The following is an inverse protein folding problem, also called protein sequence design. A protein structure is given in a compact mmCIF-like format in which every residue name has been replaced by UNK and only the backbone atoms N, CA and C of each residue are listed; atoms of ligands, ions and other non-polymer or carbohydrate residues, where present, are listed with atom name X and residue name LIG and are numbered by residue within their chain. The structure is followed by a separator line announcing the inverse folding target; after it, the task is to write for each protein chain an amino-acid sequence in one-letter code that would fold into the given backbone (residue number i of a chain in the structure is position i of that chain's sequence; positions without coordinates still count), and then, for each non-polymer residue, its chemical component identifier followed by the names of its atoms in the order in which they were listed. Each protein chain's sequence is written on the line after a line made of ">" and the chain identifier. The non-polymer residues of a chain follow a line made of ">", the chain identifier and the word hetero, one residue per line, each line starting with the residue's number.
data_IF_468673120739
#
_entry.id   IF_468673120739
#
_cell.length_a   1.000
_cell.length_b   1.000
_cell.length_c   1.000
_cell.angle_alpha   90.00
_cell.angle_beta   90.00
_cell.angle_gamma   90.00
#
_symmetry.space_group_name_H-M   'P 1'
#
loop_
_entity.id
_entity.type
_entity.pdbx_description
1 polymer ?
#
# COMPACT_ATOMS: atom_id res chain seq x y z
N UNK A 1 -11.69 -5.85 -39.06
CA UNK A 1 -10.68 -6.96 -37.57
C UNK A 1 -9.42 -5.70 -37.12
N UNK A 2 -9.54 -4.62 -37.56
CA UNK A 2 -8.62 -3.76 -37.13
C UNK A 2 -8.83 -3.02 -35.43
N UNK A 3 -10.20 -3.39 -35.52
CA UNK A 3 -10.45 -2.33 -34.61
C UNK A 3 -10.07 -2.53 -32.81
N UNK A 4 -10.08 -4.03 -32.21
CA UNK A 4 -9.67 -4.36 -30.88
C UNK A 4 -8.31 -4.71 -31.11
N UNK A 5 -7.32 -4.31 -31.96
CA UNK A 5 -5.49 -4.64 -32.21
C UNK A 5 -5.52 -2.40 -31.81
N UNK A 6 -6.19 -1.52 -32.09
CA UNK A 6 -6.16 -0.30 -32.47
C UNK A 6 -6.54 0.23 -30.54
N UNK A 7 -7.73 -0.34 -30.45
CA UNK A 7 -8.12 -0.21 -28.94
C UNK A 7 -7.06 -0.96 -27.80
N UNK A 8 -6.67 -1.49 -28.25
CA UNK A 8 -5.27 -2.22 -27.51
C UNK A 8 -4.28 -1.26 -26.90
N UNK A 9 -3.35 -0.69 -28.52
CA UNK A 9 -2.55 -0.05 -28.43
C UNK A 9 -3.30 1.27 -28.06
N UNK A 10 -4.26 1.55 -27.94
CA UNK A 10 -4.47 2.81 -27.11
C UNK A 10 -4.87 3.17 -25.49
N UNK A 11 -5.54 1.57 -25.39
CA UNK A 11 -5.30 1.42 -23.90
C UNK A 11 -3.87 0.99 -23.09
N UNK A 12 -3.48 0.70 -24.10
CA UNK A 12 -1.72 -0.01 -23.25
C UNK A 12 -0.99 1.83 -23.68
N UNK A 13 -1.10 2.38 -24.17
CA UNK A 13 -0.27 4.03 -24.29
C UNK A 13 -0.38 4.91 -22.99
N UNK A 14 -2.30 4.98 -23.03
CA UNK A 14 -2.89 5.85 -21.72
C UNK A 14 -2.46 5.05 -20.87
N UNK A 15 -2.45 3.84 -20.63
CA UNK A 15 -2.46 3.15 -19.44
C UNK A 15 -0.93 3.26 -18.63
N UNK A 16 -0.14 3.54 -19.21
CA UNK A 16 1.70 3.63 -18.66
C UNK A 16 1.86 4.35 -17.71
N UNK A 17 0.80 5.79 -17.68
CA UNK A 17 1.62 7.11 -16.55
C UNK A 17 -0.12 7.04 -15.79
N UNK A 18 -1.29 5.90 -15.89
CA UNK A 18 -2.22 6.30 -15.42
C UNK A 18 -2.02 5.36 -13.83
N UNK A 19 -1.40 5.35 -13.16
CA UNK A 19 -1.32 4.98 -11.85
C UNK A 19 0.27 5.52 -11.39
N UNK A 20 0.08 6.87 -10.69
CA UNK A 20 1.54 6.97 -10.15
C UNK A 20 1.60 6.36 -8.79
N UNK A 21 2.74 5.07 -8.96
CA UNK A 21 2.77 4.24 -7.53
C UNK A 21 3.57 5.47 -6.73
N UNK A 22 3.92 5.65 -5.39
CA UNK A 22 4.64 5.85 -4.56
C UNK A 22 5.55 5.49 -4.37
N UNK A 23 6.42 7.01 -4.36
CA UNK A 23 8.14 6.43 -4.15
C UNK A 23 8.18 5.20 -3.27
N UNK A 24 9.82 4.83 -3.50
CA UNK A 24 10.65 4.00 -2.36
C UNK A 24 11.79 5.18 -1.81
N UNK A 25 11.74 5.35 -0.50
CA UNK A 25 12.76 6.37 -0.19
C UNK A 25 13.86 6.25 0.18
N UNK A 26 14.25 4.85 0.98
CA UNK A 26 15.35 4.39 2.18
C UNK A 26 15.76 3.41 1.42
N UNK A 27 16.76 2.99 1.29
CA UNK A 27 17.59 1.39 0.61
C UNK A 27 18.30 1.50 1.96
N UNK A 28 18.76 -0.16 2.19
CA UNK A 28 19.95 -0.81 2.68
C UNK A 28 21.01 -1.04 1.77
N UNK A 29 20.83 -1.34 0.57
CA UNK A 29 22.06 -1.73 0.12
C UNK A 29 21.51 -1.69 -1.88
N UNK A 30 22.61 -1.32 -2.84
CA UNK A 30 21.80 -1.52 -4.18
C UNK A 30 22.97 -2.62 -4.46
N UNK A 31 22.85 -3.58 -5.63
CA UNK A 31 23.44 -4.12 -5.82
C UNK A 31 23.39 -4.50 -7.55
N UNK A 32 24.44 -4.26 -8.68
CA UNK A 32 24.71 -3.93 -9.63
C UNK A 32 24.66 -5.33 -10.43
N UNK A 33 23.33 -5.74 -11.47
CA UNK A 33 23.61 -7.18 -11.97
C UNK A 33 23.73 -7.03 -13.05
N UNK A 34 24.12 -7.54 -14.04
CA UNK A 34 24.22 -7.50 -15.38
C UNK A 34 23.75 -8.46 -15.87
N UNK A 35 22.63 -8.09 -16.90
CA UNK A 35 21.69 -9.31 -17.60
C UNK A 35 21.62 -8.70 -18.87
N UNK A 36 22.24 -9.55 -19.94
CA UNK A 36 22.13 -9.52 -21.33
C UNK A 36 23.22 -7.88 -21.47
N UNK A 37 24.13 -7.50 -20.76
CA UNK A 37 25.00 -6.19 -21.12
C UNK A 37 24.51 -5.02 -21.07
N UNK A 38 22.96 -5.01 -20.31
CA UNK A 38 22.38 -3.99 -19.27
C UNK A 38 22.38 -4.52 -17.95
N UNK A 39 23.06 -3.15 -17.65
CA UNK A 39 23.62 -2.88 -16.02
C UNK A 39 21.75 -2.72 -15.30
N UNK A 40 21.14 -3.79 -14.59
CA UNK A 40 20.17 -3.81 -13.57
C UNK A 40 20.59 -3.19 -12.48
N UNK A 41 20.02 -2.56 -11.57
CA UNK A 41 20.28 -1.77 -10.18
C UNK A 41 19.32 -2.50 -9.21
N UNK A 42 19.92 -3.27 -8.84
CA UNK A 42 18.93 -4.22 -7.46
C UNK A 42 19.11 -3.57 -6.53
N UNK A 43 17.88 -2.92 -6.06
CA UNK A 43 17.77 -2.13 -4.72
C UNK A 43 17.33 -2.87 -3.88
N UNK A 44 17.51 -3.23 -2.57
CA UNK A 44 17.46 -3.42 -1.36
C UNK A 44 16.80 -2.68 -0.48
N UNK A 45 15.41 -2.23 -0.51
CA UNK A 45 14.73 -1.19 0.13
C UNK A 45 14.24 -1.35 1.60
N UNK A 46 14.99 -0.53 2.39
CA UNK A 46 14.89 -0.46 3.99
C UNK A 46 13.63 -0.80 4.57
N UNK A 47 13.15 -2.63 5.16
CA UNK A 47 12.24 -2.68 5.58
C UNK A 47 12.25 -2.32 6.98
N UNK A 48 11.25 -1.52 7.67
CA UNK A 48 10.89 -1.04 9.16
C UNK A 48 10.87 -2.27 9.84
N UNK A 49 11.51 -2.09 11.00
CA UNK A 49 11.72 -3.41 11.46
C UNK A 49 11.07 -3.43 12.65
N UNK A 50 10.67 -4.88 12.96
CA UNK A 50 9.68 -4.96 13.87
C UNK A 50 9.66 -4.79 15.55
N UNK A 51 8.65 -3.76 15.88
CA UNK A 51 8.36 -3.32 17.42
C UNK A 51 7.50 -3.73 18.01
N UNK A 52 7.30 -4.03 19.23
CA UNK A 52 6.43 -4.66 20.08
C UNK A 52 5.60 -3.77 20.79
N UNK A 53 4.38 -3.17 20.96
CA UNK A 53 3.79 -2.11 21.97
C UNK A 53 2.34 -2.88 22.30
N UNK A 54 1.95 -2.09 23.50
CA UNK A 54 1.06 -2.20 23.77
C UNK A 54 -0.14 -0.90 23.45
N UNK A 55 -1.69 -2.01 23.32
CA UNK A 55 -2.45 -0.82 22.30
C UNK A 55 -3.44 -0.51 23.92
N UNK A 56 -4.36 0.69 23.27
CA UNK A 56 -5.19 1.51 24.09
C UNK A 56 -6.03 0.47 25.00
N UNK A 57 -6.31 -0.76 24.29
CA UNK A 57 -7.22 -2.07 25.28
C UNK A 57 -6.05 -2.72 25.81
N UNK A 58 -5.32 -2.69 26.19
CA UNK A 58 -4.15 -2.84 26.93
C UNK A 58 -3.96 -4.53 25.92
N UNK A 59 -3.72 -4.65 24.49
CA UNK A 59 -3.50 -5.61 24.28
C UNK A 59 -2.16 -5.62 23.81
N UNK A 60 -0.95 -6.48 23.67
CA UNK A 60 0.77 -6.95 22.92
C UNK A 60 -0.13 -6.76 21.57
N UNK A 61 0.64 -6.15 20.97
CA UNK A 61 0.32 -6.27 19.67
C UNK A 61 1.90 -5.51 18.93
N UNK A 62 2.40 -5.67 17.54
CA UNK A 62 3.30 -5.25 16.95
C UNK A 62 3.06 -5.02 15.57
N UNK A 63 4.41 -4.55 14.49
CA UNK A 63 4.04 -4.32 13.12
C UNK A 63 3.49 -5.82 12.52
N UNK A 64 4.37 -6.46 12.65
CA UNK A 64 4.30 -8.16 12.42
C UNK A 64 3.08 -8.44 12.09
N UNK A 65 2.11 -7.97 13.38
CA UNK A 65 0.42 -8.65 13.49
C UNK A 65 -0.60 -7.85 12.21
N UNK A 66 0.26 -6.84 11.26
CA UNK A 66 0.07 -6.05 10.01
C UNK A 66 0.13 -6.62 9.02
N UNK A 67 0.86 -7.68 8.58
CA UNK A 67 1.24 -8.10 8.01
C UNK A 67 0.48 -8.29 6.66
N UNK A 68 0.44 -7.42 5.63
CA UNK A 68 -0.35 -7.60 4.28
C UNK A 68 -1.37 -6.20 4.43
N UNK A 69 -1.11 -5.31 5.47
CA UNK A 69 -2.17 -4.38 5.32
C UNK A 69 -1.11 -3.34 5.06
N UNK A 70 -1.90 -1.51 4.89
CA UNK A 70 -1.04 -0.82 4.55
C UNK A 70 -1.43 -0.23 5.77
N UNK A 71 0.42 1.07 6.32
CA UNK A 71 0.19 0.99 7.49
C UNK A 71 0.68 2.91 7.39
N UNK A 72 -0.59 3.28 7.94
CA UNK A 72 -0.49 5.36 8.30
C UNK A 72 -0.09 5.24 9.70
N UNK A 73 1.34 5.93 9.98
CA UNK A 73 1.25 5.82 11.38
C UNK A 73 1.61 7.60 11.58
N UNK A 74 1.59 8.15 12.94
CA UNK A 74 1.94 9.11 13.28
C UNK A 74 2.34 8.77 14.50
N UNK A 75 2.98 9.97 15.48
CA UNK A 75 3.65 10.60 16.69
C UNK A 75 3.13 11.22 17.17
N UNK A 76 2.36 11.12 18.44
CA UNK A 76 1.74 11.97 19.30
C UNK A 76 1.53 11.82 20.95
N UNK A 77 1.19 12.52 21.84
CA UNK A 77 1.08 12.07 23.32
C UNK A 77 -0.45 13.00 23.33
N UNK A 78 -0.64 12.32 24.58
CA UNK A 78 -1.98 12.92 24.96
C UNK A 78 -1.95 13.97 25.69
N UNK A 79 -1.39 15.06 26.59
CA UNK A 79 -0.96 16.27 27.03
C UNK A 79 -0.46 17.24 25.90
N UNK A 80 -0.73 16.93 24.57
CA UNK A 80 -0.36 17.88 23.46
C UNK A 80 -1.68 18.83 23.52
N UNK A 81 -1.37 20.18 24.07
CA UNK A 81 -2.24 21.18 23.68
C UNK A 81 -2.42 21.87 22.21
N UNK A 82 -1.30 21.17 21.74
CA UNK A 82 -1.41 22.31 20.10
C UNK A 82 -2.35 21.43 18.90
N UNK A 83 -1.11 20.90 18.23
CA UNK A 83 -1.04 19.65 16.77
C UNK A 83 -1.87 18.82 16.85
N UNK A 84 -1.73 17.97 18.24
CA UNK A 84 -1.94 16.33 18.30
C UNK A 84 -3.56 16.54 17.85
N UNK A 85 -4.50 17.14 18.46
CA UNK A 85 -6.01 16.89 18.13
C UNK A 85 -6.15 17.37 16.69
N UNK A 86 -5.57 18.26 16.40
CA UNK A 86 -5.54 18.70 15.19
C UNK A 86 -5.23 17.40 13.84
N UNK A 87 -4.21 16.75 14.41
CA UNK A 87 -3.72 15.34 13.79
C UNK A 87 -4.37 14.40 13.86
N UNK A 88 -4.95 13.96 14.96
CA UNK A 88 -6.07 12.83 15.68
C UNK A 88 -7.73 13.39 14.75
N UNK A 89 -7.92 14.45 14.74
CA UNK A 89 -8.88 14.54 13.39
C UNK A 89 -9.20 14.49 11.90
N UNK A 90 -7.65 14.65 11.81
CA UNK A 90 -7.29 14.29 10.19
C UNK A 90 -7.19 12.82 9.99
N UNK A 91 -6.79 12.10 10.81
CA UNK A 91 -6.26 11.10 11.04
C UNK A 91 -7.76 10.24 11.19
N UNK A 92 -8.87 10.57 12.06
CA UNK A 92 -9.86 10.38 11.75
C UNK A 92 -11.16 10.33 10.96
N UNK A 93 -10.58 11.37 10.05
CA UNK A 93 -11.48 11.59 8.76
C UNK A 93 -11.00 11.00 7.78
N UNK A 94 -9.45 10.37 7.70
CA UNK A 94 -8.86 9.14 6.96
C UNK A 94 -9.77 8.07 7.15
N UNK A 95 -9.58 7.62 8.41
CA UNK A 95 -10.27 6.43 9.05
C UNK A 95 -11.58 6.01 8.68
N UNK A 96 -12.44 6.86 8.30
CA UNK A 96 -13.76 7.18 8.19
C UNK A 96 -13.99 6.69 6.32
N UNK A 97 -12.83 7.45 5.57
CA UNK A 97 -12.29 7.27 4.62
C UNK A 97 -12.56 5.85 3.96
N UNK A 98 -12.00 4.68 4.86
CA UNK A 98 -11.77 3.32 4.56
C UNK A 98 -12.35 2.57 5.29
N UNK A 99 -13.83 3.12 5.71
CA UNK A 99 -14.65 2.92 6.65
C UNK A 99 -15.15 0.74 6.02
N UNK A 100 -15.59 1.10 5.01
CA UNK A 100 -16.24 0.29 3.90
C UNK A 100 -15.07 -0.73 3.55
N UNK A 101 -13.64 -0.82 3.68
CA UNK A 101 -12.96 -1.44 3.68
C UNK A 101 -11.85 -1.27 4.58
N UNK A 102 -11.89 -2.30 5.93
CA UNK A 102 -10.98 -2.00 6.77
C UNK A 102 -9.93 -2.95 7.09
N UNK A 103 -10.02 -4.06 6.01
CA UNK A 103 -9.32 -5.09 5.98
C UNK A 103 -7.56 -4.06 5.42
N UNK A 104 -7.56 -2.87 4.39
CA UNK A 104 -6.91 -2.34 3.39
C UNK A 104 -5.92 -1.38 4.77
N UNK A 105 -6.03 -1.07 5.42
CA UNK A 105 -5.12 -0.03 6.10
C UNK A 105 -5.56 -0.15 7.36
N UNK A 106 -4.17 -0.04 7.55
CA UNK A 106 -4.18 -0.49 9.71
C UNK A 106 -3.33 1.39 9.76
N UNK A 107 -4.08 1.90 11.23
CA UNK A 107 -3.99 3.44 11.76
C UNK A 107 -3.46 2.97 13.02
N UNK A 108 -1.92 3.58 13.03
CA UNK A 108 -1.42 3.24 14.35
C UNK A 108 -0.61 4.65 14.90
N UNK A 109 -1.16 5.28 15.81
CA UNK A 109 -0.62 6.64 16.85
C UNK A 109 0.42 5.87 17.51
N UNK A 110 1.76 6.23 17.79
CA UNK A 110 3.01 5.98 18.55
C UNK A 110 2.99 6.82 19.60
N UNK A 111 2.62 6.90 20.64
CA UNK A 111 2.94 8.02 21.96
C UNK A 111 4.27 8.17 21.96
N UNK A 112 4.95 9.05 22.21
CA UNK A 112 6.18 9.49 22.17
C UNK A 112 6.81 10.02 23.79
N UNK A 113 5.45 9.80 24.48
CA UNK A 113 5.67 10.10 26.00
C UNK A 113 4.81 8.80 27.18
N UNK A 114 5.77 7.58 26.32
CA UNK A 114 5.31 6.44 27.26
C UNK A 114 4.92 6.57 29.03
N UNK A 115 5.59 7.52 28.90
CA UNK A 115 5.48 7.60 30.90
C UNK A 115 4.65 8.32 31.34
N UNK A 116 3.89 9.18 30.76
CA UNK A 116 2.81 9.21 31.13
C UNK A 116 1.55 8.88 30.52
N UNK A 117 1.79 8.70 29.13
CA UNK A 117 0.41 8.35 28.23
C UNK A 117 0.30 6.24 28.78
N UNK A 118 0.00 6.39 29.50
CA UNK A 118 -0.44 5.09 30.34
C UNK A 118 -1.76 4.33 29.33
N UNK A 119 -2.37 2.97 29.37
CA UNK A 119 -2.95 2.59 28.23
C UNK A 119 -4.32 3.01 29.08
N UNK A 120 -4.87 3.37 30.49
CA UNK A 120 -6.22 4.00 30.92
C UNK A 120 -6.05 5.15 29.85
N UNK A 121 -5.08 6.08 30.02
CA UNK A 121 -5.23 7.63 29.48
C UNK A 121 -5.34 7.36 27.90
N UNK A 122 -4.67 6.51 26.89
CA UNK A 122 -4.61 6.32 25.55
C UNK A 122 -6.22 5.41 25.03
N UNK A 123 -6.90 4.95 26.07
CA UNK A 123 -8.26 4.55 25.74
C UNK A 123 -9.18 5.61 25.95
N UNK A 124 -9.33 6.35 27.26
CA UNK A 124 -9.64 7.76 27.36
C UNK A 124 -9.63 8.79 26.06
N UNK A 125 -8.76 8.97 25.54
CA UNK A 125 -8.02 9.43 24.74
C UNK A 125 -8.85 9.13 23.06
N UNK A 126 -8.82 8.21 23.06
CA UNK A 126 -9.22 7.36 21.59
C UNK A 126 -10.69 7.20 22.09
N UNK A 127 -11.24 7.11 22.86
CA UNK A 127 -12.96 7.47 23.81
C UNK A 127 -13.36 8.59 23.02
N UNK A 128 -12.65 9.82 23.11
CA UNK A 128 -12.97 10.83 23.26
C UNK A 128 -12.82 11.27 21.65
N UNK A 129 -12.07 10.67 20.69
CA UNK A 129 -12.14 10.52 19.64
C UNK A 129 -13.43 9.82 18.65
N UNK A 130 -13.94 9.25 19.55
CA UNK A 130 -15.09 8.01 18.79
C UNK A 130 -14.25 7.36 17.35
N UNK A 131 -13.14 6.49 17.82
CA UNK A 131 -12.45 5.94 16.73
C UNK A 131 -12.86 4.57 16.90
N UNK A 132 -12.89 3.91 15.16
CA UNK A 132 -12.86 2.51 15.24
C UNK A 132 -11.85 1.61 15.76
N UNK A 133 -11.45 1.29 16.84
CA UNK A 133 -10.31 0.71 17.50
C UNK A 133 -10.40 -0.39 17.05
N UNK A 134 -10.71 -1.04 16.23
CA UNK A 134 -10.32 -2.78 15.04
C UNK A 134 -9.50 -2.17 14.31
N UNK A 135 -9.46 -0.85 13.55
CA UNK A 135 -8.63 -0.32 12.95
C UNK A 135 -7.73 0.90 13.50
N UNK A 136 -7.75 1.03 14.36
CA UNK A 136 -6.75 2.52 14.33
C UNK A 136 -6.17 2.17 16.21
N UNK A 137 -4.98 2.35 16.26
CA UNK A 137 -4.45 1.30 17.19
C UNK A 137 -3.61 3.00 18.12
N UNK A 138 -3.60 3.45 19.15
CA UNK A 138 -3.33 4.32 20.32
C UNK A 138 -1.83 2.90 21.02
N UNK A 139 -0.50 3.91 20.72
CA UNK A 139 -0.28 2.93 21.18
C UNK A 139 0.89 3.10 22.19
N UNK A 140 1.62 2.38 23.09
CA UNK A 140 2.71 2.93 23.78
C UNK A 140 3.51 2.02 24.30
N UNK A 141 4.25 2.06 24.75
CA UNK A 141 5.92 1.00 24.84
C UNK A 141 6.92 1.20 26.08
N UNK A 142 8.17 0.36 25.58
CA UNK A 142 9.65 0.98 26.05
C UNK A 142 10.13 2.47 25.19
N UNK A 143 10.17 3.30 26.18
CA UNK A 143 10.56 4.85 26.23
C UNK A 143 11.80 4.86 24.68
N UNK A 144 12.92 4.20 25.03
CA UNK A 144 14.44 3.56 24.00
C UNK A 144 13.78 2.87 23.11
N UNK A 145 13.00 1.96 22.85
CA UNK A 145 12.45 1.18 21.83
C UNK A 145 11.60 1.84 20.71
N UNK A 146 10.71 2.43 21.31
CA UNK A 146 9.64 3.83 21.09
C UNK A 146 11.08 5.20 20.27
N UNK A 147 11.67 5.72 20.72
CA UNK A 147 12.40 6.67 20.00
C UNK A 147 13.65 5.96 18.99
N UNK A 148 14.23 5.01 19.15
CA UNK A 148 14.92 4.25 18.00
C UNK A 148 14.22 3.76 17.24
N UNK A 149 12.91 3.65 17.09
CA UNK A 149 12.18 3.07 15.86
C UNK A 149 11.41 4.00 15.21
N UNK A 150 11.10 5.59 15.76
CA UNK A 150 10.58 6.84 15.37
C UNK A 150 11.79 7.42 14.61
N UNK A 151 13.12 7.23 15.41
CA UNK A 151 14.33 8.57 14.76
C UNK A 151 15.28 7.53 13.72
N UNK A 152 15.32 6.13 14.30
CA UNK A 152 15.97 5.33 12.91
C UNK A 152 15.23 4.47 12.03
N UNK A 153 14.30 4.06 12.42
CA UNK A 153 13.41 3.18 11.68
C UNK A 153 12.54 4.06 10.57
N UNK A 154 11.55 5.06 10.66
CA UNK A 154 10.64 5.66 10.61
C UNK A 154 11.67 6.95 10.12
N UNK A 155 12.56 7.24 10.54
CA UNK A 155 13.37 8.64 10.17
C UNK A 155 12.36 10.00 10.54
N UNK A 156 11.80 9.85 11.50
CA UNK A 156 10.83 11.36 12.21
C UNK A 156 11.86 12.07 12.74
N UNK A 157 11.46 13.17 12.73
CA UNK A 157 12.14 14.22 13.41
C UNK A 157 10.71 14.35 14.88
N UNK A 158 11.48 13.80 16.04
CA UNK A 158 10.85 14.00 17.04
C UNK A 158 11.88 14.27 18.07
N UNK A 159 11.43 14.95 19.03
CA UNK A 159 12.08 15.34 20.53
C UNK A 159 11.61 14.60 21.74
N UNK A 160 12.69 14.92 22.75
CA UNK A 160 11.89 14.33 24.00
C UNK A 160 11.58 15.92 24.66
N UNK A 161 10.56 15.56 25.74
CA UNK A 161 9.84 16.84 26.08
C UNK A 161 11.04 17.07 27.44
N UNK A 162 11.51 15.84 28.07
CA UNK A 162 12.10 16.56 29.12
C UNK A 162 13.28 17.43 28.88
N UNK A 163 14.11 17.33 27.27
CA UNK A 163 15.36 17.49 26.87
C UNK A 163 15.06 19.04 26.56
N UNK A 164 13.77 19.41 25.91
CA UNK A 164 13.61 20.31 25.04
C UNK A 164 12.23 21.06 25.37
N UNK A 165 11.84 22.38 25.68
CA UNK A 165 10.53 22.54 26.25
C UNK A 165 9.71 22.92 24.95
N UNK A 166 10.60 23.00 24.04
CA UNK A 166 9.64 23.29 22.41
C UNK A 166 9.99 21.56 21.92
N UNK A 167 8.58 20.64 22.32
CA UNK A 167 8.24 19.71 21.48
C UNK A 167 8.29 19.25 20.60
N UNK A 168 9.60 18.99 19.95
CA UNK A 168 9.52 19.16 18.07
C UNK A 168 8.63 17.37 18.22
N UNK A 169 7.41 17.21 17.50
CA UNK A 169 6.34 16.62 17.27
C UNK A 169 6.59 16.86 15.73
N UNK A 170 6.20 15.39 14.77
CA UNK A 170 5.92 15.62 13.64
C UNK A 170 4.78 16.07 13.38
N UNK A 171 4.22 16.94 11.81
CA UNK A 171 2.97 17.19 11.76
C UNK A 171 2.33 16.20 10.61
N UNK A 172 3.40 15.10 10.55
CA UNK A 172 3.40 13.89 9.30
C UNK A 172 2.88 12.50 9.84
N UNK A 173 1.97 12.49 8.54
CA UNK A 173 1.45 11.08 8.90
C UNK A 173 2.80 10.49 8.15
N UNK A 174 2.78 8.59 8.13
CA UNK A 174 4.19 8.04 7.31
C UNK A 174 3.48 7.05 7.03
N UNK A 175 3.30 6.75 5.62
CA UNK A 175 2.83 5.53 4.73
C UNK A 175 4.06 4.20 4.94
N UNK A 176 3.50 3.20 5.19
CA UNK A 176 4.04 2.13 4.61
C UNK A 176 3.54 0.94 4.22
N UNK A 177 3.81 0.47 3.50
CA UNK A 177 3.61 -0.60 2.31
C UNK A 177 2.79 -2.03 3.29
N UNK A 178 2.66 -3.17 2.28
CA UNK A 178 1.91 -4.08 3.17
C UNK A 178 3.08 -5.04 3.34
N UNK A 179 4.91 -4.51 2.99
CA UNK A 179 5.92 -5.44 3.54
C UNK A 179 6.86 -4.65 4.04
N UNK A 180 5.94 -3.33 4.92
CA UNK A 180 6.72 -2.59 6.23
C UNK A 180 7.70 -1.46 5.39
N UNK A 181 7.82 -1.08 3.83
CA UNK A 181 8.67 -0.12 3.51
C UNK A 181 8.03 1.13 3.13
N UNK A 182 8.66 2.06 3.69
CA UNK A 182 8.43 3.49 3.65
C UNK A 182 8.13 4.01 2.81
N UNK A 183 6.71 4.69 2.21
CA UNK A 183 6.36 4.86 0.70
C UNK A 183 5.78 6.51 0.67
N UNK A 184 5.70 7.59 1.93
CA UNK A 184 5.76 8.12 1.86
C UNK A 184 5.71 9.09 3.58
N UNK A 185 5.38 10.27 3.53
CA UNK A 185 4.96 11.21 4.33
C UNK A 185 4.37 12.42 3.94
N UNK A 186 3.40 12.45 4.97
CA UNK A 186 2.25 13.86 3.82
C UNK A 186 2.01 14.65 5.31
N UNK A 187 1.92 15.86 5.25
CA UNK A 187 1.26 16.89 6.43
C UNK A 187 -0.05 16.78 6.56
N UNK A 188 -0.34 16.28 7.93
CA UNK A 188 -1.60 15.74 8.30
C UNK A 188 -2.36 17.16 8.64
N UNK A 189 -2.21 18.40 7.93
CA UNK A 189 -2.66 20.06 8.03
C UNK A 189 -3.10 19.84 6.26
N UNK A 190 -2.29 19.79 5.82
CA UNK A 190 -2.61 19.86 4.10
C UNK A 190 -3.06 19.26 4.02
N UNK A 191 -4.71 19.85 3.52
CA UNK A 191 -5.65 18.81 2.67
C UNK A 191 -5.32 18.14 1.31
N UNK A 192 -4.22 18.93 0.29
CA UNK A 192 -4.13 18.06 -0.52
C UNK A 192 -3.07 16.95 -0.24
N UNK A 193 -2.09 17.19 0.70
CA UNK A 193 -1.28 16.37 1.18
C UNK A 193 -2.29 15.06 1.56
N UNK A 194 -3.45 15.38 2.51
CA UNK A 194 -4.43 14.34 3.03
C UNK A 194 -4.62 13.59 1.87
N UNK A 195 -5.09 13.97 0.64
CA UNK A 195 -5.88 13.52 -0.74
C UNK A 195 -4.98 12.59 -1.37
N UNK A 196 -3.87 13.44 -1.40
CA UNK A 196 -3.01 12.16 -2.04
C UNK A 196 -2.83 11.00 -1.01
N UNK A 197 -2.09 10.80 -0.01
CA UNK A 197 -2.39 10.18 0.82
C UNK A 197 -3.78 9.02 0.91
N UNK A 198 -4.76 9.82 0.86
CA UNK A 198 -5.71 8.91 0.34
C UNK A 198 -6.02 7.62 -1.27
N UNK A 199 -5.12 8.77 -1.85
CA UNK A 199 -5.45 7.96 -2.91
C UNK A 199 -4.65 6.81 -3.05
N UNK A 200 -3.02 7.01 -2.46
CA UNK A 200 -1.67 6.71 -2.23
C UNK A 200 -1.76 5.03 -2.03
N UNK A 201 -3.30 5.00 -0.54
CA UNK A 201 -3.64 3.72 -0.11
C UNK A 201 -4.09 2.75 -0.80
N UNK A 202 -4.83 3.20 -1.67
CA UNK A 202 -5.37 1.60 -2.60
C UNK A 202 -4.34 1.38 -3.62
N UNK A 203 -3.50 2.59 -4.22
CA UNK A 203 -2.88 2.51 -5.35
C UNK A 203 -1.61 1.52 -4.50
N UNK A 204 -1.06 1.62 -3.46
CA UNK A 204 -0.13 0.47 -2.91
C UNK A 204 -0.57 -0.87 -3.43
N UNK A 205 -1.79 -1.22 -2.93
CA UNK A 205 -2.80 -2.28 -3.08
C UNK A 205 -2.84 -2.82 -4.23
N UNK A 206 -2.58 -2.17 -5.52
CA UNK A 206 -2.27 -2.46 -6.54
C UNK A 206 -0.78 -3.03 -7.25
N UNK A 207 0.31 -2.77 -6.01
CA UNK A 207 1.40 -2.99 -6.31
C UNK A 207 1.32 -4.71 -6.60
N UNK A 208 2.00 -5.14 -7.54
CA UNK A 208 1.78 -6.38 -7.64
C UNK A 208 3.83 -6.78 -7.11
N UNK A 209 3.33 -7.93 -6.07
CA UNK A 209 4.75 -8.62 -5.47
C UNK A 209 5.71 -8.80 -7.28
N UNK A 210 6.78 -8.33 -7.20
CA UNK A 210 7.66 -8.87 -8.38
C UNK A 210 7.82 -10.09 -8.40
N UNK A 211 7.42 -10.93 -7.09
CA UNK A 211 8.37 -11.96 -6.69
C UNK A 211 6.70 -13.48 -6.99
N UNK A 212 5.84 -13.14 -7.20
CA UNK A 212 4.39 -14.05 -7.69
C UNK A 212 4.64 -13.98 -8.93
N UNK A 213 5.49 -14.78 -9.85
CA UNK A 213 5.01 -15.19 -11.36
C UNK A 213 3.15 -15.35 -11.11
N UNK A 214 2.32 -14.17 -11.93
CA UNK A 214 1.25 -14.97 -12.46
C UNK A 214 1.41 -15.75 -13.32
N UNK A 215 0.61 -17.05 -13.64
CA UNK A 215 0.65 -17.93 -14.43
C UNK A 215 0.29 -17.59 -15.53
N UNK A 216 -1.13 -16.34 -15.58
CA UNK A 216 -1.45 -15.81 -16.85
C UNK A 216 -0.25 -14.81 -17.84
N UNK A 217 0.91 -14.38 -16.73
CA UNK A 217 1.10 -14.21 -17.68
C UNK A 217 2.51 -14.44 -18.27
N UNK A 218 2.62 -15.73 -18.27
CA UNK A 218 3.02 -16.77 -19.10
C UNK A 218 2.41 -17.40 -20.31
N UNK A 219 0.86 -17.45 -20.06
CA UNK A 219 0.05 -17.41 -20.96
C UNK A 219 -0.39 -16.40 -22.22
N UNK A 220 -0.08 -15.04 -22.05
CA UNK A 220 -0.49 -13.90 -22.67
C UNK A 220 0.21 -14.13 -24.16
N UNK A 221 1.64 -14.17 -24.04
CA UNK A 221 2.26 -14.38 -25.45
C UNK A 221 1.49 -15.60 -26.10
N UNK A 222 1.50 -16.25 -25.85
CA UNK A 222 0.74 -17.37 -26.21
C UNK A 222 -1.01 -17.49 -26.90
N UNK A 223 -1.98 -16.21 -26.50
CA UNK A 223 -2.94 -15.84 -26.47
C UNK A 223 -3.50 -15.69 -27.92
N UNK A 224 -2.82 -14.78 -28.67
CA UNK A 224 -2.65 -14.28 -30.27
C UNK A 224 -2.50 -16.16 -31.13
N UNK A 225 -1.71 -16.96 -30.81
CA UNK A 225 -1.70 -18.17 -31.55
C UNK A 225 -3.00 -18.96 -31.18
N UNK A 226 -3.57 -18.85 -29.84
CA UNK A 226 -4.41 -19.69 -29.58
C UNK A 226 -5.38 -19.76 -30.44
N UNK A 227 -6.24 -18.20 -30.70
CA UNK A 227 -7.13 -17.27 -31.41
C UNK A 227 -7.02 -17.59 -33.02
N UNK A 228 -5.88 -17.13 -33.56
CA UNK A 228 -5.71 -17.84 -34.72
C UNK A 228 -5.72 -19.43 -35.10
N UNK A 229 -5.44 -20.35 -33.86
CA UNK A 229 -5.99 -21.95 -33.96
C UNK A 229 -7.02 -22.24 -33.99
N UNK A 230 -7.88 -21.61 -32.84
CA UNK A 230 -9.07 -21.42 -32.80
C UNK A 230 -10.18 -21.00 -33.97
N UNK A 231 -9.77 -19.57 -34.91
CA UNK A 231 -10.12 -19.04 -36.35
C UNK A 231 -9.59 -20.09 -37.51
N UNK A 232 -8.59 -20.88 -37.52
CA UNK A 232 -8.18 -21.99 -38.75
C UNK A 232 -9.43 -23.22 -38.61
N UNK A 233 -9.57 -23.70 -37.18
CA UNK A 233 -10.16 -24.97 -36.88
C UNK A 233 -11.77 -24.92 -37.31
N UNK A 234 -12.72 -23.46 -37.02
CA UNK A 234 -13.76 -22.94 -37.50
C UNK A 234 -13.82 -23.11 -38.90
N UNK A 235 -12.87 -21.90 -39.71
CA UNK A 235 -12.85 -21.85 -40.34
C UNK A 235 -12.86 -23.59 -41.49
N UNK A 236 -12.03 -24.48 -40.77
CA UNK A 236 -12.25 -25.80 -41.81
C UNK A 236 -13.47 -26.68 -41.76
N UNK A 237 -13.74 -26.61 -40.26
CA UNK A 237 -15.29 -27.39 -39.77
C UNK A 237 -16.26 -26.79 -41.00
N UNK A 238 -15.66 -25.39 -41.23
CA UNK A 238 -17.44 -24.69 -41.94
C UNK A 238 -16.98 -25.26 -43.10
N UNK A 239 -15.76 -25.01 -43.67
CA UNK A 239 -15.29 -24.80 -45.21
C UNK A 239 -16.24 -27.00 -45.78
N UNK A 240 -15.35 -27.39 -45.06
CA UNK A 240 -15.53 -29.04 -44.79
C UNK A 240 -16.96 -29.29 -45.20
N UNK A 241 -17.94 -28.96 -44.41
CA UNK A 241 -19.37 -29.14 -44.40
C UNK A 241 -20.20 -28.52 -45.65
N UNK A 242 -19.65 -27.01 -45.52
CA UNK A 242 -20.09 -26.71 -47.31
C UNK A 242 -19.60 -27.56 -48.49
N UNK A 243 -18.81 -27.95 -48.08
CA UNK A 243 -18.16 -29.17 -49.66
C UNK A 243 -19.24 -30.36 -49.80
N UNK A 244 -19.42 -30.69 -47.89
CA UNK A 244 -20.34 -32.10 -48.24
C UNK A 244 -21.88 -31.98 -48.58
N UNK A 245 -22.28 -30.65 -48.25
CA UNK A 245 -23.94 -30.03 -49.20
C UNK A 245 -23.88 -30.22 -50.47
N UNK A 246 -22.52 -29.57 -50.75
CA UNK A 246 -22.24 -29.18 -52.58
C UNK A 246 -22.55 -30.97 -53.11
N UNK A 247 -21.64 -31.52 -52.22
CA UNK A 247 -21.56 -32.83 -53.06
C UNK A 247 -22.65 -33.78 -53.57
N UNK A 248 -23.82 -33.40 -51.77
CA UNK A 248 -25.26 -34.19 -51.17
C UNK A 248 -25.89 -33.50 -52.78
N UNK A 249 -25.58 -32.16 -52.57
CA UNK A 249 -26.99 -31.71 -53.41
C UNK A 249 -26.32 -32.13 -55.08
N UNK A 250 -25.01 -32.78 -55.77
CA UNK A 250 -25.14 -32.64 -56.77
C UNK A 250 -25.48 -34.25 -57.53
N UNK A 251 -25.50 -35.31 -55.94
CA UNK A 251 -26.03 -36.59 -56.02
C UNK A 251 -27.34 -36.46 -56.22
N UNK A 252 -28.40 -35.83 -56.80
CA UNK A 252 -29.87 -36.03 -56.40
C UNK A 252 -30.34 -35.61 -57.83
N UNK A 253 -29.55 -35.04 -58.66
CA UNK A 253 -29.59 -35.13 -60.46
C UNK A 253 -29.23 -36.28 -60.91
#
# INVERSE_FOLDING_TARGET
>A
MLLPLTGYWIVKYYSKDAVHMPHHYFYDSVSVNYKKEKAINDTVWHKVKNISFVNQLGQKVSLDDLHGKIIVLDFFFTRCPSICPGLARSMKKLQKSFEKNPEIVQFVSVSIDPEHDSVPQLRTFANQLDINHDTWWFVTGDKKEIYNFALNEIKASIADSNVDTAFIHTENFFLLDTNHIIRGWYNGFDTLKQAQLASDIPTLMLEKDKKSPSLLREFIPYLPVIFVGIGLTIFLITFLNRNKIKNDANSIV
#
